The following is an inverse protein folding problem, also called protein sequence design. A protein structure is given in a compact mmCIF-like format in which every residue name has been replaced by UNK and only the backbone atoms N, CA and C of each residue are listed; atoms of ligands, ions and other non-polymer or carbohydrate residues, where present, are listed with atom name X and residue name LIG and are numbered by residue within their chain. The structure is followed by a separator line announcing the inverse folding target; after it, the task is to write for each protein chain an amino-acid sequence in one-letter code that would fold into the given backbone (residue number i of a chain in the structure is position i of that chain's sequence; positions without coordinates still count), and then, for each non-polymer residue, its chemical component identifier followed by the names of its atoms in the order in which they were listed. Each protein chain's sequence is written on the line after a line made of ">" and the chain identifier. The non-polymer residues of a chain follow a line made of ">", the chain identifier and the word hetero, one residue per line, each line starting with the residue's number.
data_IF_942399128562
#
_entry.id   IF_942399128562
#
_cell.length_a   1.000
_cell.length_b   1.000
_cell.length_c   1.000
_cell.angle_alpha   90.00
_cell.angle_beta   90.00
_cell.angle_gamma   90.00
#
_symmetry.space_group_name_H-M   'P 1'
#
loop_
_entity.id
_entity.type
_entity.pdbx_description
1 polymer ?
#
# COMPACT_ATOMS: atom_id res chain seq x y z
N UNK A 1 -73.04 23.08 14.77
CA UNK A 1 -72.07 22.70 13.61
C UNK A 1 -71.05 22.60 13.40
N UNK A 2 -70.29 21.34 13.70
CA UNK A 2 -68.83 21.60 13.81
C UNK A 2 -68.61 20.86 12.09
N UNK A 3 -67.28 21.93 11.61
CA UNK A 3 -67.07 21.92 9.89
C UNK A 3 -65.36 21.55 10.65
N UNK A 4 -64.84 19.75 10.99
CA UNK A 4 -63.91 18.72 10.20
C UNK A 4 -63.50 19.19 9.39
N UNK A 5 -62.00 19.69 9.35
CA UNK A 5 -61.22 19.97 7.72
C UNK A 5 -59.85 19.23 8.33
N UNK A 6 -59.48 18.07 7.62
CA UNK A 6 -58.43 17.46 7.91
C UNK A 6 -56.92 18.12 7.80
N UNK A 7 -56.15 17.93 8.46
CA UNK A 7 -54.56 17.70 8.97
C UNK A 7 -53.76 16.98 8.24
N UNK A 8 -53.62 17.31 6.96
CA UNK A 8 -52.77 16.53 6.19
C UNK A 8 -51.22 16.19 6.52
N UNK A 9 -51.00 14.78 6.55
CA UNK A 9 -49.74 14.49 7.14
C UNK A 9 -48.94 14.12 6.34
N UNK A 10 -47.70 13.76 6.58
CA UNK A 10 -46.19 12.85 5.90
C UNK A 10 -45.76 13.11 4.11
N UNK A 11 -44.96 13.93 4.01
CA UNK A 11 -43.50 13.28 4.47
C UNK A 11 -43.25 11.65 3.38
N UNK A 12 -42.70 12.17 2.14
CA UNK A 12 -41.54 11.48 1.78
C UNK A 12 -40.57 11.69 0.93
N UNK A 13 -39.71 12.78 0.30
CA UNK A 13 -39.22 13.02 -0.45
C UNK A 13 -38.16 13.51 -0.64
N UNK A 14 -37.23 12.67 -0.11
CA UNK A 14 -35.33 12.58 -0.71
C UNK A 14 -34.96 11.43 -0.61
N UNK A 15 -34.99 10.54 -1.89
CA UNK A 15 -34.18 10.01 -2.27
C UNK A 15 -33.03 10.41 -2.65
N UNK A 16 -31.90 10.63 -1.59
CA UNK A 16 -30.75 11.03 -1.61
C UNK A 16 -29.92 9.43 -1.97
N UNK A 17 -30.01 9.39 -3.58
CA UNK A 17 -28.80 8.30 -3.65
C UNK A 17 -27.55 8.99 -2.66
N UNK A 18 -27.52 7.52 -2.39
CA UNK A 18 -25.96 7.66 -1.93
C UNK A 18 -24.96 7.29 -2.97
N UNK A 19 -24.66 8.03 -3.89
CA UNK A 19 -24.01 7.84 -4.81
C UNK A 19 -22.11 7.76 -3.90
N UNK A 20 -21.82 6.15 -3.65
CA UNK A 20 -20.52 6.23 -3.71
C UNK A 20 -19.92 6.71 -5.11
N UNK A 21 -19.76 7.77 -4.32
CA UNK A 21 -18.66 8.47 -5.33
C UNK A 21 -17.13 7.79 -5.02
N UNK A 22 -17.26 6.94 -5.32
CA UNK A 22 -15.96 6.57 -6.25
C UNK A 22 -14.57 8.01 -6.24
N UNK A 23 -14.61 8.19 -5.09
CA UNK A 23 -13.67 9.69 -5.92
C UNK A 23 -12.38 8.74 -6.23
N UNK A 24 -11.76 8.90 -7.27
CA UNK A 24 -10.58 8.33 -8.30
C UNK A 24 -9.65 9.18 -7.03
N UNK A 25 -8.75 8.28 -6.22
CA UNK A 25 -7.66 8.86 -5.62
C UNK A 25 -7.01 9.43 -6.70
N UNK A 26 -6.58 11.02 -5.45
CA UNK A 26 -5.62 11.62 -6.43
C UNK A 26 -4.34 11.34 -5.75
N UNK A 27 -2.96 12.00 -6.66
CA UNK A 27 -1.66 11.16 -6.31
C UNK A 27 -1.41 12.06 -5.23
N UNK A 28 -1.98 13.35 -4.77
CA UNK A 28 -2.07 14.53 -3.46
C UNK A 28 -1.78 13.76 -2.46
N UNK A 29 -2.92 12.71 -2.22
CA UNK A 29 -3.55 11.77 -0.65
C UNK A 29 -2.56 11.13 0.03
N UNK A 30 -0.95 11.13 -0.77
CA UNK A 30 -0.07 10.51 -0.20
C UNK A 30 0.33 11.59 1.18
N UNK A 31 0.20 13.14 0.86
CA UNK A 31 0.39 14.25 2.02
C UNK A 31 2.18 14.33 1.65
N UNK A 32 2.74 13.82 0.98
CA UNK A 32 3.93 13.95 0.81
C UNK A 32 3.87 14.60 -0.20
N UNK A 33 5.00 16.04 -0.27
CA UNK A 33 5.30 16.77 -1.72
C UNK A 33 6.19 15.84 -2.34
N UNK A 34 6.18 15.77 -3.73
CA UNK A 34 6.87 15.06 -4.45
C UNK A 34 8.43 15.90 -4.41
N UNK A 35 9.36 15.84 -3.29
CA UNK A 35 10.65 16.47 -3.52
C UNK A 35 11.66 16.24 -4.40
N UNK A 36 12.71 16.98 -5.08
CA UNK A 36 13.49 16.86 -5.95
C UNK A 36 14.63 15.78 -5.57
N UNK A 37 14.26 15.19 -4.14
CA UNK A 37 14.73 13.60 -3.78
C UNK A 37 14.12 12.93 -4.68
N UNK A 38 14.46 12.44 -5.52
CA UNK A 38 13.84 11.26 -7.05
C UNK A 38 14.93 10.39 -6.81
N UNK A 39 16.17 10.09 -6.17
CA UNK A 39 16.87 9.31 -6.35
C UNK A 39 16.42 8.08 -5.32
N UNK A 40 16.61 6.82 -6.24
CA UNK A 40 15.96 6.04 -5.75
C UNK A 40 17.23 5.04 -4.63
N UNK A 41 18.43 6.12 -4.43
CA UNK A 41 19.69 5.54 -3.31
C UNK A 41 19.56 6.02 -1.78
N UNK A 42 18.07 6.65 -2.07
CA UNK A 42 17.88 6.94 -0.29
C UNK A 42 17.31 5.96 0.55
N UNK A 43 16.76 5.00 -0.21
CA UNK A 43 15.79 4.19 0.73
C UNK A 43 17.35 2.98 1.81
N UNK A 44 16.87 3.28 2.93
CA UNK A 44 17.75 2.48 3.64
C UNK A 44 17.01 1.66 4.58
N UNK A 45 17.65 0.29 4.65
CA UNK A 45 16.44 -0.71 5.63
C UNK A 45 17.61 -1.82 6.01
N UNK A 46 16.52 -2.93 6.28
CA UNK A 46 17.67 -3.88 6.28
C UNK A 46 16.19 -5.20 6.43
N UNK A 47 15.76 -6.31 5.01
CA UNK A 47 14.86 -7.03 5.33
C UNK A 47 15.63 -8.63 5.44
N UNK A 48 15.13 -9.26 6.56
CA UNK A 48 15.77 -10.36 7.21
C UNK A 48 14.42 -11.52 6.38
N UNK A 49 14.96 -12.54 5.88
CA UNK A 49 14.35 -13.81 5.26
C UNK A 49 14.83 -14.93 6.24
N UNK A 50 13.85 -15.18 6.85
CA UNK A 50 14.01 -16.87 7.69
C UNK A 50 12.93 -17.67 6.88
N UNK A 51 13.51 -18.87 6.75
CA UNK A 51 13.07 -19.94 5.90
C UNK A 51 13.70 -21.25 7.10
N UNK A 52 13.42 -22.47 6.74
CA UNK A 52 13.84 -23.73 7.66
C UNK A 52 15.48 -23.32 7.98
N UNK A 53 15.68 -22.32 7.16
CA UNK A 53 17.81 -22.82 7.75
C UNK A 53 17.84 -21.57 8.11
N UNK A 54 19.31 -20.88 8.01
CA UNK A 54 20.15 -19.80 8.53
C UNK A 54 18.89 -18.47 8.04
N UNK A 55 18.77 -17.82 9.11
CA UNK A 55 18.55 -15.93 9.11
C UNK A 55 19.59 -15.26 7.96
N UNK A 56 19.10 -14.87 7.22
CA UNK A 56 19.63 -14.13 5.79
C UNK A 56 19.05 -13.07 5.63
N UNK A 57 20.14 -11.67 5.97
CA UNK A 57 20.00 -10.64 5.76
C UNK A 57 20.39 -9.94 5.10
N UNK A 58 19.17 -9.21 3.99
CA UNK A 58 19.44 -8.47 2.64
C UNK A 58 18.82 -6.83 3.12
N UNK A 59 20.37 -6.21 3.27
CA UNK A 59 20.35 -4.48 3.33
C UNK A 59 20.21 -3.69 2.00
N UNK A 60 19.25 -3.12 1.86
CA UNK A 60 18.41 -2.13 1.18
C UNK A 60 19.67 -1.36 0.64
N UNK A 61 20.08 -1.08 -0.36
CA UNK A 61 20.37 -0.62 -1.37
C UNK A 61 19.89 0.95 -2.00
N UNK A 62 18.51 0.68 -2.27
CA UNK A 62 18.04 1.36 -3.35
C UNK A 62 16.27 1.39 -3.40
N UNK A 63 15.03 2.06 -3.04
CA UNK A 63 13.97 1.79 -3.12
C UNK A 63 13.35 2.71 -3.75
N UNK A 64 12.16 2.55 -4.72
CA UNK A 64 11.05 3.31 -5.04
C UNK A 64 9.84 3.03 -5.13
N UNK A 65 9.00 3.89 -5.13
CA UNK A 65 7.48 3.61 -5.33
C UNK A 65 6.62 4.60 -6.88
N UNK A 66 5.96 3.39 -7.54
CA UNK A 66 5.71 4.25 -9.02
C UNK A 66 4.45 3.77 -9.17
N UNK A 67 3.18 4.62 -9.77
CA UNK A 67 2.03 4.06 -10.05
C UNK A 67 2.30 3.66 -11.49
N UNK A 68 1.37 2.33 -11.77
CA UNK A 68 1.46 1.30 -13.19
C UNK A 68 0.23 1.65 -13.71
N UNK A 69 -1.11 1.49 -13.21
CA UNK A 69 -2.47 1.62 -13.78
C UNK A 69 -3.17 2.01 -12.94
N UNK A 70 -3.89 3.22 -12.97
CA UNK A 70 -5.10 2.67 -11.98
C UNK A 70 -4.49 2.80 -10.68
N UNK A 71 -4.74 1.97 -10.07
CA UNK A 71 -4.94 2.28 -8.52
C UNK A 71 -3.63 1.38 -8.13
N UNK A 72 -3.01 0.76 -8.87
CA UNK A 72 -1.73 -0.17 -8.99
C UNK A 72 -0.53 0.38 -8.86
N UNK A 73 0.57 -0.16 -8.11
CA UNK A 73 1.46 0.72 -7.74
C UNK A 73 2.71 -0.42 -7.58
N UNK A 74 4.14 -0.17 -8.27
CA UNK A 74 4.70 -0.72 -7.44
C UNK A 74 5.72 -0.54 -6.73
N UNK A 75 6.14 -1.24 -5.61
CA UNK A 75 6.84 -0.56 -4.34
C UNK A 75 8.40 -1.71 -4.72
N UNK A 76 9.27 -1.58 -5.21
CA UNK A 76 10.70 -2.31 -5.34
C UNK A 76 11.70 -1.59 -4.36
N UNK A 77 12.25 -2.64 -4.17
CA UNK A 77 13.36 -2.66 -2.98
C UNK A 77 14.87 -3.72 -3.50
N UNK A 78 15.31 -2.41 -3.96
CA UNK A 78 16.54 -3.05 -4.33
C UNK A 78 18.01 -3.42 -2.90
N UNK A 79 18.90 -4.75 -3.14
CA UNK A 79 19.32 -4.78 -2.37
C UNK A 79 20.80 -4.66 -2.96
N UNK A 80 21.69 -4.43 -1.79
CA UNK A 80 23.56 -4.55 -2.10
C UNK A 80 23.93 -5.97 -2.83
N UNK A 81 23.14 -7.17 -2.37
CA UNK A 81 23.87 -8.39 -3.31
C UNK A 81 22.85 -8.15 -4.89
N UNK A 82 22.67 -7.16 -5.64
CA UNK A 82 22.00 -7.32 -6.39
C UNK A 82 20.98 -7.78 -6.86
N UNK A 83 20.23 -8.15 -5.45
CA UNK A 83 18.54 -9.19 -5.67
C UNK A 83 17.96 -8.07 -5.56
N UNK A 84 16.79 -7.82 -5.99
CA UNK A 84 15.53 -7.17 -5.73
C UNK A 84 14.21 -8.29 -5.16
N UNK A 85 13.03 -7.14 -4.23
CA UNK A 85 11.83 -7.65 -3.45
C UNK A 85 11.18 -6.66 -4.48
N UNK A 86 9.83 -6.70 -5.08
CA UNK A 86 8.92 -5.87 -5.47
C UNK A 86 8.06 -6.58 -4.93
N UNK A 87 7.01 -5.41 -4.36
CA UNK A 87 5.52 -5.32 -3.96
C UNK A 87 4.83 -4.86 -5.41
N UNK A 88 4.06 -5.76 -5.73
CA UNK A 88 3.06 -5.17 -6.68
C UNK A 88 1.84 -5.07 -5.84
N UNK A 89 0.99 -3.75 -5.45
CA UNK A 89 -0.21 -3.39 -4.38
C UNK A 89 -0.96 -2.90 -5.32
N UNK A 90 -2.22 -2.57 -4.77
CA UNK A 90 -3.75 -1.92 -5.31
C UNK A 90 -4.09 -1.05 -4.29
N UNK A 91 -4.38 -0.31 -4.17
CA UNK A 91 -4.70 0.69 -3.66
C UNK A 91 -6.16 1.56 -3.18
N UNK A 92 -7.00 0.99 -1.99
CA UNK A 92 -8.57 0.79 -2.66
C UNK A 92 -9.21 2.20 -1.98
N UNK A 93 -7.97 2.63 -0.28
CA UNK A 93 -8.49 3.01 0.82
C UNK A 93 -7.15 4.12 0.73
N UNK A 94 -7.68 5.26 2.06
CA UNK A 94 -6.98 6.08 2.09
C UNK A 94 -5.35 5.79 2.67
N UNK A 95 -5.85 4.75 3.75
CA UNK A 95 -4.85 3.68 4.84
C UNK A 95 -3.74 3.71 4.09
N UNK A 96 -2.64 3.28 4.90
CA UNK A 96 -1.21 2.88 3.84
C UNK A 96 -0.98 1.36 4.48
N UNK A 97 -1.68 0.67 4.74
CA UNK A 97 -1.99 -0.68 5.09
C UNK A 97 -2.21 -1.68 4.22
N UNK A 98 -1.26 -2.16 3.76
CA UNK A 98 -1.80 -3.60 2.54
C UNK A 98 -1.70 -4.74 2.83
N UNK A 99 -2.96 -5.87 2.73
CA UNK A 99 -2.83 -7.13 3.30
C UNK A 99 -2.70 -8.21 1.71
N UNK A 100 -2.12 -9.21 1.93
CA UNK A 100 -2.10 -10.02 0.77
C UNK A 100 -3.80 -10.78 0.67
N UNK A 101 -4.21 -10.65 1.60
CA UNK A 101 -6.08 -11.90 2.15
C UNK A 101 -6.62 -10.54 2.51
N UNK A 102 -6.34 -9.17 1.81
CA UNK A 102 -7.79 -8.45 1.55
C UNK A 102 -8.74 -8.25 1.10
N UNK A 103 -9.97 -7.99 1.28
CA UNK A 103 -10.81 -8.14 0.49
C UNK A 103 -10.94 -7.17 -1.04
N UNK A 104 -11.44 -6.98 -1.94
CA UNK A 104 -11.98 -6.10 -2.91
C UNK A 104 -11.75 -4.37 -2.52
N UNK A 105 -12.28 -4.22 -1.60
CA UNK A 105 -12.30 -2.82 -0.91
C UNK A 105 -11.35 -2.52 -0.03
N UNK A 106 -10.34 -2.87 -0.27
CA UNK A 106 -9.31 -3.04 1.00
C UNK A 106 -7.85 -2.62 -0.26
N UNK A 107 -6.96 -2.18 0.37
CA UNK A 107 -5.77 -1.91 0.41
C UNK A 107 -5.23 -3.39 0.39
N UNK A 108 -4.40 -4.09 -1.06
CA UNK A 108 -4.29 -5.06 -1.28
C UNK A 108 -2.87 -5.92 -1.97
N UNK A 109 -2.13 -6.38 -1.06
CA UNK A 109 -1.11 -6.88 -2.08
C UNK A 109 -1.66 -7.80 -2.85
N UNK A 110 -0.73 -7.30 -4.05
CA UNK A 110 -1.27 -8.59 -5.29
C UNK A 110 -0.38 -9.66 -5.45
N UNK A 111 0.81 -9.47 -5.80
CA UNK A 111 1.49 -10.49 -5.40
C UNK A 111 3.44 -9.91 -5.14
N UNK A 112 3.96 -10.55 -4.78
CA UNK A 112 5.75 -10.88 -4.99
C UNK A 112 6.45 -11.02 -5.53
N UNK A 113 7.53 -10.19 -5.96
CA UNK A 113 8.63 -11.02 -6.92
C UNK A 113 9.94 -10.74 -5.96
N UNK A 114 10.83 -12.26 -6.24
CA UNK A 114 12.15 -12.09 -5.50
C UNK A 114 13.12 -11.75 -6.69
N UNK A 115 13.68 -10.94 -7.14
CA UNK A 115 14.61 -11.01 -8.65
C UNK A 115 13.34 -10.95 -9.43
N UNK A 116 13.16 -12.75 -9.90
CA UNK A 116 12.38 -12.95 -11.26
C UNK A 116 11.35 -14.09 -10.79
N UNK A 117 11.15 -14.42 -9.63
CA UNK A 117 10.03 -15.30 -9.08
C UNK A 117 9.28 -14.64 -8.37
N UNK A 118 8.10 -15.33 -8.97
CA UNK A 118 6.91 -15.11 -8.23
C UNK A 118 6.76 -15.60 -6.70
N UNK A 119 6.77 -14.78 -5.60
CA UNK A 119 6.46 -15.67 -4.57
C UNK A 119 4.97 -16.29 -4.12
N UNK A 120 4.77 -17.34 -3.93
CA UNK A 120 2.92 -17.83 -3.53
C UNK A 120 3.21 -17.15 -1.69
N UNK A 121 2.36 -16.45 -1.60
CA UNK A 121 2.18 -15.34 -0.45
C UNK A 121 0.79 -16.21 0.43
N UNK A 122 1.60 -16.58 1.99
CA UNK A 122 0.38 -16.42 2.51
C UNK A 122 0.07 -15.58 3.00
N UNK A 123 -0.91 -15.19 4.11
CA UNK A 123 -1.23 -14.13 5.03
C UNK A 123 0.06 -13.39 5.04
N UNK A 124 -0.23 -12.09 4.55
CA UNK A 124 0.90 -11.13 4.78
C UNK A 124 0.67 -9.90 4.55
N UNK A 125 1.67 -8.78 5.51
CA UNK A 125 0.78 -7.18 5.42
C UNK A 125 2.17 -6.31 5.07
N UNK A 126 1.92 -5.51 4.31
CA UNK A 126 2.92 -3.75 4.04
C UNK A 126 2.35 -2.85 4.53
N UNK A 127 3.44 -1.64 5.44
CA UNK A 127 2.79 -0.57 5.69
C UNK A 127 3.56 -0.11 5.08
N UNK A 128 3.27 1.42 4.34
CA UNK A 128 4.14 2.45 3.77
C UNK A 128 3.73 3.48 4.13
N UNK A 129 3.93 4.56 5.49
CA UNK A 129 3.22 5.34 6.22
C UNK A 129 4.07 6.33 5.31
N UNK A 130 3.90 7.62 5.21
CA UNK A 130 4.28 8.82 4.76
C UNK A 130 4.68 9.37 6.12
N UNK A 131 6.21 9.79 6.24
CA UNK A 131 6.81 10.95 7.18
C UNK A 131 7.14 12.23 6.07
N UNK A 132 6.37 13.26 6.39
CA UNK A 132 6.27 14.54 5.86
C UNK A 132 7.19 15.55 6.26
N UNK A 133 7.96 14.91 7.81
CA UNK A 133 9.52 15.94 8.13
C UNK A 133 10.28 15.17 6.81
N UNK A 134 10.51 13.89 6.87
CA UNK A 134 11.52 13.40 5.41
C UNK A 134 11.33 13.54 4.21
N UNK A 135 9.87 13.75 4.05
CA UNK A 135 9.19 14.04 2.72
C UNK A 135 9.49 12.56 2.03
N UNK A 136 9.42 11.49 2.57
CA UNK A 136 9.37 10.17 2.35
C UNK A 136 8.70 8.87 2.87
N UNK A 137 8.62 8.08 2.24
CA UNK A 137 8.05 7.05 3.29
C UNK A 137 8.66 6.02 4.18
N UNK A 138 8.28 5.75 5.71
CA UNK A 138 8.57 5.05 6.08
C UNK A 138 7.82 3.32 6.04
N UNK A 139 8.58 1.95 5.88
CA UNK A 139 7.83 0.87 5.10
C UNK A 139 8.55 -0.19 6.28
N UNK A 140 6.97 -0.77 6.55
CA UNK A 140 7.11 -2.14 7.56
C UNK A 140 7.22 -3.17 6.80
N UNK A 141 7.56 -4.03 6.19
CA UNK A 141 6.81 -5.79 5.95
C UNK A 141 6.88 -6.75 6.36
N UNK A 142 6.15 -7.44 6.68
CA UNK A 142 6.08 -9.12 7.01
C UNK A 142 5.73 -9.64 6.06
N UNK A 143 6.60 -10.10 5.06
CA UNK A 143 6.09 -11.04 3.85
C UNK A 143 5.83 -12.63 4.42
N UNK A 144 4.91 -13.60 4.51
CA UNK A 144 4.80 -15.12 4.86
C UNK A 144 5.19 -15.42 3.22
N UNK A 145 6.04 -16.62 3.19
CA UNK A 145 5.53 -17.36 1.22
C UNK A 145 5.24 -18.66 1.85
N UNK A 146 4.70 -19.74 1.30
CA UNK A 146 4.58 -20.90 1.51
C UNK A 146 5.81 -21.70 1.05
N UNK A 147 7.54 -21.70 0.11
CA UNK A 147 8.26 -22.16 0.12
C UNK A 147 9.56 -21.27 0.34
N UNK A 148 9.33 -20.09 0.26
CA UNK A 148 10.66 -18.89 -0.09
C UNK A 148 11.15 -18.62 1.86
N UNK A 149 10.13 -19.33 2.69
CA UNK A 149 10.41 -18.20 4.32
C UNK A 149 9.41 -17.16 4.28
N UNK A 150 10.13 -16.60 5.39
CA UNK A 150 9.34 -14.94 5.97
C UNK A 150 10.06 -13.82 5.90
N UNK A 151 10.12 -12.62 4.66
CA UNK A 151 10.44 -11.72 4.67
C UNK A 151 9.93 -10.66 5.83
N UNK A 152 11.06 -10.21 6.67
CA UNK A 152 10.82 -9.28 7.74
C UNK A 152 11.47 -7.97 7.58
N UNK A 153 11.09 -6.65 7.69
CA UNK A 153 11.99 -5.41 8.06
C UNK A 153 10.97 -4.09 7.19
N UNK A 154 12.15 -3.65 7.60
CA UNK A 154 11.89 -1.79 7.64
C UNK A 154 13.07 -1.25 6.76
N UNK A 155 12.37 -0.48 6.33
CA UNK A 155 13.02 0.63 5.10
C UNK A 155 12.53 2.24 5.26
N UNK A 156 13.42 2.88 5.92
CA UNK A 156 13.24 4.30 5.71
C UNK A 156 13.27 5.14 4.59
N UNK A 157 13.23 6.36 4.47
CA UNK A 157 13.29 7.39 3.41
C UNK A 157 12.95 6.82 1.69
N UNK A 158 11.98 5.93 1.44
CA UNK A 158 11.27 5.38 0.59
C UNK A 158 11.36 6.51 -0.58
N UNK A 159 11.79 7.69 -1.44
CA UNK A 159 11.23 8.03 -2.62
C UNK A 159 9.99 7.89 -3.20
N UNK A 160 9.41 8.91 -3.75
CA UNK A 160 7.97 8.57 -4.44
C UNK A 160 8.59 9.29 -5.86
N UNK A 161 8.33 7.99 -7.13
CA UNK A 161 9.04 8.48 -8.05
C UNK A 161 7.76 8.68 -8.97
N UNK A 162 7.63 9.69 -9.85
CA UNK A 162 6.64 9.87 -10.77
C UNK A 162 7.15 9.31 -12.17
#
# INVERSE_FOLDING_TARGET
>A
MMKSGTIGLLLLGCLMACSKDSERISFDDWGVIMSDKTRAEDGVGEIMNQNTGALIAFQVDSTYIQQCIDNQYFFKLYFTTYDSLTFVILRETRDFNYHSDADESQNKILYSILNQDTLEMMSSALSIQPRTEYNAFHTVTNLHTLTQGTFNGTVNNVPLIK
#
